data_IF_659000405047
#
_entry.id   IF_659000405047
#
_cell.length_a   1.000
_cell.length_b   1.000
_cell.length_c   1.000
_cell.angle_alpha   90.00
_cell.angle_beta   90.00
_cell.angle_gamma   90.00
#
_symmetry.space_group_name_H-M   'P 1'
#
loop_
_entity.id
_entity.type
_entity.pdbx_description
1 polymer ?
#
# COMPACT_ATOMS: atom_id res chain seq x y z
N UNK A 1 -6.40 27.03 59.51
CA UNK A 1 -6.82 26.18 58.83
C UNK A 1 -6.60 26.40 57.52
N UNK A 2 -5.17 25.48 57.14
CA UNK A 2 -4.69 25.33 55.83
C UNK A 2 -5.80 24.24 54.86
N UNK A 3 -6.74 24.63 53.89
CA UNK A 3 -6.51 23.88 52.92
C UNK A 3 -6.15 23.89 51.48
N UNK A 4 -5.39 23.13 51.94
CA UNK A 4 -4.82 22.47 50.50
C UNK A 4 -5.60 21.88 49.90
N UNK A 5 -5.46 22.31 48.51
CA UNK A 5 -6.54 21.88 47.38
C UNK A 5 -5.43 21.03 46.97
N UNK A 6 -5.02 19.69 46.81
CA UNK A 6 -4.33 19.02 45.70
C UNK A 6 -5.36 19.29 44.08
N UNK A 7 -5.12 19.80 43.02
CA UNK A 7 -5.30 19.85 41.80
C UNK A 7 -4.47 18.39 41.61
N UNK A 8 -5.01 17.62 41.38
CA UNK A 8 -4.76 16.17 40.47
C UNK A 8 -4.48 17.10 38.74
N UNK A 9 -3.73 17.09 38.79
CA UNK A 9 -3.23 17.15 37.36
C UNK A 9 -3.37 15.94 36.38
N UNK A 10 -4.70 15.67 35.89
CA UNK A 10 -4.86 14.09 35.36
C UNK A 10 -3.92 14.68 33.73
N UNK A 11 -2.56 14.46 33.79
CA UNK A 11 -2.01 14.34 32.50
C UNK A 11 -2.56 13.09 31.33
N UNK A 12 -3.43 13.08 31.06
CA UNK A 12 -4.31 12.40 29.84
C UNK A 12 -3.01 12.79 28.89
N UNK A 13 -2.39 11.29 28.84
CA UNK A 13 -1.23 11.15 27.69
C UNK A 13 -2.27 10.87 26.36
N UNK A 14 -2.55 11.34 25.98
CA UNK A 14 -3.35 11.11 24.90
C UNK A 14 -2.12 10.69 23.90
N UNK A 15 -1.73 9.46 23.90
CA UNK A 15 -1.03 8.92 22.73
C UNK A 15 -1.32 8.81 21.60
N UNK A 16 -1.02 9.86 20.74
CA UNK A 16 -1.11 10.32 19.64
C UNK A 16 -0.52 8.66 18.79
N UNK A 17 -1.23 7.38 18.84
CA UNK A 17 -0.48 6.83 17.81
C UNK A 17 -0.39 7.28 16.72
N UNK A 18 0.44 7.75 16.18
CA UNK A 18 0.87 8.29 14.54
C UNK A 18 0.85 6.85 13.93
N UNK A 19 -0.24 7.04 13.11
CA UNK A 19 -0.56 5.71 12.10
C UNK A 19 0.56 5.86 11.03
N UNK A 20 2.01 5.36 11.06
CA UNK A 20 3.29 5.75 10.71
C UNK A 20 2.75 5.48 8.91
N UNK A 21 3.34 6.40 8.07
CA UNK A 21 2.61 6.55 6.81
C UNK A 21 3.20 5.10 6.08
N UNK A 22 2.44 4.72 5.70
CA UNK A 22 3.10 3.51 5.13
C UNK A 22 4.01 3.88 3.97
N UNK A 23 5.49 2.86 3.69
CA UNK A 23 6.42 3.62 2.97
C UNK A 23 6.86 2.04 2.20
N UNK A 24 7.27 2.06 0.95
CA UNK A 24 7.41 0.97 0.27
C UNK A 24 8.30 -0.48 0.95
N UNK A 25 9.42 -0.23 1.70
CA UNK A 25 9.50 -0.84 2.95
C UNK A 25 8.35 -1.92 3.41
N UNK A 26 7.37 -1.18 3.74
CA UNK A 26 6.10 -1.87 4.53
C UNK A 26 5.84 -2.54 3.53
N UNK A 27 5.30 -2.01 1.87
CA UNK A 27 4.46 -2.91 1.35
C UNK A 27 5.30 -4.16 0.77
N UNK A 28 6.64 -3.94 0.30
CA UNK A 28 7.10 -4.53 -0.49
C UNK A 28 7.14 -5.78 -0.51
N UNK A 29 7.13 -6.70 0.91
CA UNK A 29 6.69 -7.82 1.22
C UNK A 29 5.72 -8.61 0.80
N UNK A 30 4.38 -7.50 0.35
CA UNK A 30 3.30 -8.01 -0.05
C UNK A 30 3.51 -7.92 -1.79
N UNK A 31 4.33 -7.22 -2.33
CA UNK A 31 4.23 -7.28 -3.61
C UNK A 31 5.40 -8.88 -3.93
N UNK A 32 6.46 -8.68 -2.90
CA UNK A 32 7.22 -10.12 -3.34
C UNK A 32 6.37 -11.03 -3.15
N UNK A 33 5.58 -11.43 -2.10
CA UNK A 33 4.91 -12.90 -1.86
C UNK A 33 3.59 -12.56 -3.05
N UNK A 34 3.37 -12.13 -3.42
CA UNK A 34 1.76 -12.21 -4.54
C UNK A 34 2.35 -11.68 -5.99
N UNK A 35 3.02 -10.99 -6.54
CA UNK A 35 3.17 -10.31 -7.80
C UNK A 35 4.62 -10.28 -8.29
N UNK A 36 5.81 -10.18 -7.49
CA UNK A 36 7.34 -10.89 -7.91
C UNK A 36 6.89 -11.58 -9.52
N UNK A 37 6.55 -12.86 -8.82
CA UNK A 37 6.71 -13.89 -9.82
C UNK A 37 6.47 -14.32 -11.28
N UNK A 38 5.35 -13.21 -11.61
CA UNK A 38 5.24 -12.59 -12.59
C UNK A 38 5.18 -11.06 -13.18
N UNK A 39 5.37 -10.32 -12.18
CA UNK A 39 6.19 -8.99 -12.41
C UNK A 39 7.76 -8.52 -11.96
N UNK A 40 8.38 -9.46 -11.97
CA UNK A 40 9.15 -9.36 -11.29
C UNK A 40 10.20 -8.82 -12.64
N UNK A 41 12.19 -8.90 -12.62
CA UNK A 41 12.68 -8.88 -13.44
C UNK A 41 13.42 -9.86 -14.79
N UNK A 42 12.89 -10.86 -14.51
CA UNK A 42 12.64 -11.88 -16.05
C UNK A 42 11.47 -11.78 -16.71
N UNK A 43 11.93 -11.24 -17.95
CA UNK A 43 10.32 -11.22 -18.69
C UNK A 43 9.34 -10.92 -17.88
N UNK A 44 9.10 -9.55 -17.79
CA UNK A 44 7.70 -9.44 -16.19
C UNK A 44 6.28 -9.35 -17.59
N UNK A 45 5.95 -9.77 -16.99
CA UNK A 45 4.26 -9.90 -17.19
C UNK A 45 3.59 -8.75 -17.77
N UNK A 46 3.23 -8.19 -19.14
CA UNK A 46 3.13 -6.51 -19.62
C UNK A 46 3.78 -5.38 -19.32
N UNK A 47 4.86 -5.88 -18.90
CA UNK A 47 5.83 -5.37 -18.98
C UNK A 47 6.37 -4.57 -18.04
N UNK A 48 5.65 -4.88 -16.70
CA UNK A 48 5.59 -4.46 -15.53
C UNK A 48 6.50 -5.41 -14.51
N UNK A 49 7.36 -4.39 -14.06
CA UNK A 49 8.58 -4.86 -12.09
C UNK A 49 7.30 -4.25 -11.32
N UNK A 50 7.49 -5.12 -10.25
CA UNK A 50 6.68 -4.92 -9.35
C UNK A 50 7.72 -5.04 -8.12
N UNK A 51 8.89 -5.56 -8.47
CA UNK A 51 10.22 -6.31 -7.76
C UNK A 51 11.09 -4.66 -6.96
N UNK A 52 10.73 -3.89 -7.65
CA UNK A 52 11.31 -2.16 -7.45
C UNK A 52 10.46 -1.36 -7.13
N UNK A 53 10.59 -0.20 -6.48
CA UNK A 53 10.27 0.76 -6.51
C UNK A 53 9.83 1.48 -7.70
N UNK A 54 11.19 1.72 -8.72
CA UNK A 54 11.06 2.39 -9.85
C UNK A 54 10.78 1.81 -10.41
N UNK A 55 10.72 0.35 -10.24
CA UNK A 55 9.63 -0.16 -11.35
C UNK A 55 8.02 -0.33 -11.29
N UNK A 56 7.70 -0.13 -10.37
CA UNK A 56 6.49 0.56 -9.47
C UNK A 56 5.96 1.85 -10.42
N UNK A 57 6.82 3.01 -10.32
CA UNK A 57 6.72 4.34 -10.47
C UNK A 57 6.71 4.25 -12.28
N UNK A 58 7.50 3.29 -12.58
CA UNK A 58 7.88 3.74 -14.45
C UNK A 58 6.48 2.55 -14.86
N UNK A 59 5.74 1.65 -14.35
CA UNK A 59 5.13 1.03 -14.91
C UNK A 59 5.01 0.05 -15.92
N UNK A 60 3.84 -0.52 -16.88
CA UNK A 60 4.16 -1.03 -17.58
C UNK A 60 3.98 -0.85 -19.01
N UNK A 61 2.94 -1.66 -19.56
CA UNK A 61 2.51 -1.28 -21.40
C UNK A 61 1.19 -0.81 -20.90
N UNK A 62 0.09 -0.49 -19.59
CA UNK A 62 -0.54 0.46 -19.65
C UNK A 62 -0.31 1.35 -18.79
N UNK A 63 0.76 1.61 -18.65
CA UNK A 63 1.42 3.39 -18.47
C UNK A 63 1.69 2.87 -16.43
N UNK A 64 1.89 4.17 -15.52
CA UNK A 64 2.75 3.97 -13.96
C UNK A 64 1.20 2.75 -13.38
N UNK A 65 1.40 1.87 -12.87
CA UNK A 65 1.08 0.81 -11.86
C UNK A 65 0.42 1.90 -10.71
N UNK A 66 1.16 2.77 -10.21
CA UNK A 66 0.71 3.59 -9.24
C UNK A 66 1.20 5.23 -9.91
N UNK A 67 -0.12 5.94 -9.32
CA UNK A 67 0.03 7.36 -9.64
C UNK A 67 -0.02 7.98 -8.11
N UNK A 68 1.35 8.28 -7.30
CA UNK A 68 0.96 8.94 -6.21
C UNK A 68 0.94 9.89 -5.71
N UNK A 69 -0.27 9.67 -4.53
CA UNK A 69 -1.61 10.44 -3.90
C UNK A 69 -2.98 10.44 -4.53
N UNK A 70 -2.92 9.34 -5.74
CA UNK A 70 -3.88 9.39 -6.50
C UNK A 70 -4.64 7.99 -6.88
N UNK A 71 -5.22 7.43 -5.52
CA UNK A 71 -5.86 6.13 -4.98
C UNK A 71 -6.84 5.91 -6.61
N UNK A 72 -7.81 6.52 -6.89
CA UNK A 72 -8.57 5.92 -7.79
C UNK A 72 -8.02 6.31 -9.44
N UNK A 73 -6.85 6.70 -9.27
CA UNK A 73 -5.62 6.57 -11.00
C UNK A 73 -4.71 5.53 -11.03
N UNK A 74 -4.52 4.55 -9.55
CA UNK A 74 -3.54 3.62 -9.42
C UNK A 74 -3.98 2.69 -9.60
N UNK A 75 -3.60 2.05 -11.23
CA UNK A 75 -3.73 0.99 -11.89
C UNK A 75 -3.59 -0.25 -10.90
N UNK A 76 -2.74 -0.29 -9.96
CA UNK A 76 -2.44 -1.56 -8.88
C UNK A 76 -3.31 -1.84 -7.98
N UNK A 77 -3.94 -0.88 -7.64
CA UNK A 77 -5.13 -0.87 -6.48
C UNK A 77 -6.50 -1.50 -7.22
N UNK A 78 -6.86 -0.99 -8.60
CA UNK A 78 -7.81 -1.20 -9.30
C UNK A 78 -7.48 -2.85 -9.48
N UNK A 79 -6.61 -3.11 -9.57
CA UNK A 79 -6.13 -4.32 -9.94
C UNK A 79 -6.40 -5.65 -8.63
N UNK A 80 -6.13 -4.94 -7.26
CA UNK A 80 -6.09 -5.78 -6.31
C UNK A 80 -7.47 -5.80 -5.45
N UNK A 81 -8.27 -4.82 -5.81
CA UNK A 81 -9.22 -4.52 -4.93
C UNK A 81 -10.61 -4.86 -6.03
N UNK A 82 -10.07 -5.43 -7.43
CA UNK A 82 -11.12 -6.15 -8.60
C UNK A 82 -12.35 -5.19 -8.82
N UNK A 83 -11.85 -3.80 -8.57
CA UNK A 83 -12.88 -2.76 -9.39
C UNK A 83 -13.79 -2.94 -10.69
N UNK A 84 -13.27 -3.68 -11.06
CA UNK A 84 -13.81 -3.96 -12.58
C UNK A 84 -12.97 -3.22 -13.60
N UNK A 85 -11.89 -2.42 -13.38
CA UNK A 85 -11.48 -1.49 -14.30
C UNK A 85 -9.99 -2.22 -15.18
N UNK A 86 -9.76 -2.85 -14.74
CA UNK A 86 -8.87 -4.17 -15.16
C UNK A 86 -9.00 -5.56 -14.70
N UNK A 87 -7.65 -6.23 -15.45
CA UNK A 87 -7.94 -7.88 -14.74
C UNK A 87 -7.20 -7.85 -13.33
N UNK A 88 -8.38 -8.59 -12.16
CA UNK A 88 -7.78 -8.62 -11.04
C UNK A 88 -6.32 -9.51 -10.83
N UNK A 89 -5.90 -8.85 -9.84
CA UNK A 89 -4.85 -9.76 -9.54
C UNK A 89 -3.86 -9.63 -8.28
N UNK A 90 -3.63 -11.04 -7.39
CA UNK A 90 -3.12 -11.84 -8.61
C UNK A 90 -4.66 -12.36 -9.82
N UNK A 91 -4.92 -13.21 -10.77
CA UNK A 91 -5.41 -13.87 -11.64
C UNK A 91 -6.12 -14.79 -10.76
N UNK A 92 -7.34 -15.18 -10.77
CA UNK A 92 -7.85 -16.04 -10.10
C UNK A 92 -7.90 -17.73 -10.33
N UNK A 93 -6.97 -17.81 -11.36
CA UNK A 93 -6.52 -19.03 -11.70
C UNK A 93 -5.45 -19.43 -11.08
N UNK A 94 -4.67 -18.66 -10.75
CA UNK A 94 -3.56 -18.65 -10.67
C UNK A 94 -2.92 -18.26 -9.27
N UNK A 95 -3.83 -17.62 -7.96
CA UNK A 95 -3.77 -17.23 -6.94
C UNK A 95 -5.07 -16.79 -6.49
N UNK A 96 -5.41 -16.99 -4.42
CA UNK A 96 -6.34 -16.07 -4.13
C UNK A 96 -6.15 -14.80 -4.26
N UNK A 97 -7.00 -13.67 -4.06
CA UNK A 97 -7.07 -12.19 -3.82
C UNK A 97 -6.37 -12.22 -3.02
N UNK A 98 -5.97 -10.52 -2.84
CA UNK A 98 -5.09 -10.38 -1.46
C UNK A 98 -6.23 -10.18 -0.07
N UNK A 99 -5.66 -10.03 0.79
CA UNK A 99 -6.59 -9.96 1.87
C UNK A 99 -6.65 -8.19 2.13
N UNK A 100 -8.07 -8.08 3.13
CA UNK A 100 -8.33 -6.87 3.29
C UNK A 100 -7.11 -6.02 3.91
N UNK A 101 -6.38 -6.23 4.72
CA UNK A 101 -5.39 -5.91 5.60
C UNK A 101 -4.09 -5.53 4.52
N UNK A 102 -4.15 -6.63 3.66
CA UNK A 102 -3.04 -5.57 2.43
C UNK A 102 -3.28 -5.32 1.26
N UNK A 103 -4.73 -5.42 1.23
CA UNK A 103 -5.38 -4.22 0.15
C UNK A 103 -5.33 -2.79 0.99
N UNK A 104 -5.34 -3.01 2.29
CA UNK A 104 -5.69 -1.55 3.01
C UNK A 104 -4.05 -0.85 3.40
N UNK A 105 -2.93 -1.37 3.28
CA UNK A 105 -1.79 -1.21 3.69
C UNK A 105 -1.37 -0.86 1.97
N UNK A 106 -1.27 -1.46 1.29
CA UNK A 106 -1.55 -0.57 -0.49
C UNK A 106 -1.91 0.53 -0.65
N UNK A 107 -3.50 0.60 -0.25
CA UNK A 107 -3.99 1.74 -0.55
C UNK A 107 -3.75 3.25 0.27
N UNK A 108 -3.20 2.95 1.65
CA UNK A 108 -2.57 4.13 2.59
C UNK A 108 -1.27 4.34 1.83
N UNK A 109 -0.69 3.64 1.63
CA UNK A 109 0.67 4.05 0.58
C UNK A 109 0.83 4.98 -0.30
N UNK A 110 -0.21 4.29 -1.17
CA UNK A 110 -0.61 5.04 -2.42
C UNK A 110 -1.34 6.40 -1.75
N UNK A 111 -2.15 6.65 -0.93
CA UNK A 111 -2.74 7.72 -0.51
C UNK A 111 -2.00 9.05 0.06
N UNK A 112 -0.84 8.38 1.05
CA UNK A 112 0.39 8.88 1.40
C UNK A 112 1.75 9.02 1.06
N UNK A 113 1.54 9.30 -1.05
CA UNK A 113 2.11 9.43 -1.55
C UNK A 113 3.24 8.74 -2.05
N UNK A 114 3.38 7.48 -1.95
CA UNK A 114 3.67 6.67 -2.37
C UNK A 114 5.21 6.32 -1.68
N UNK A 115 5.67 7.01 -0.79
CA UNK A 115 7.36 7.27 -0.40
C UNK A 115 7.97 5.61 -0.29
N UNK A 116 9.46 5.79 -0.97
CA UNK A 116 10.19 4.85 -0.48
C UNK A 116 10.59 4.15 0.84
#
# INVERSE_FOLDING_TARGET
MCFLLLLLLSCLLSSCGGEQAASYRTISGILESNCVSCHGAKEPESELRLDSFDGILTGGKSGPAVIPGDVEASLLLSAVEDSGLVTRMPPEDDAPALDAASIDLLRRWVDGGANP
#
